data_IF_857156150654
#
_entry.id   IF_857156150654
#
_cell.length_a   1.000
_cell.length_b   1.000
_cell.length_c   1.000
_cell.angle_alpha   90.00
_cell.angle_beta   90.00
_cell.angle_gamma   90.00
#
_symmetry.space_group_name_H-M   'P 1'
#
loop_
_entity.id
_entity.type
_entity.pdbx_description
1 polymer ?
#
# COMPACT_ATOMS: atom_id res chain seq x y z
N UNK A 1 -10.43 13.67 -10.01
CA UNK A 1 -9.41 12.50 -9.52
C UNK A 1 -9.86 11.01 -10.08
N UNK A 2 -8.90 10.60 -10.36
CA UNK A 2 -8.47 9.51 -11.34
C UNK A 2 -9.38 8.27 -10.41
N UNK A 3 -10.08 7.39 -11.37
CA UNK A 3 -10.41 6.41 -11.10
C UNK A 3 -9.39 5.25 -9.90
N UNK A 4 -8.29 5.41 -10.47
CA UNK A 4 -7.01 4.13 -9.60
C UNK A 4 -6.61 5.07 -8.41
N UNK A 5 -6.57 6.49 -7.96
CA UNK A 5 -6.07 6.89 -7.47
C UNK A 5 -7.17 6.99 -6.13
N UNK A 6 -8.59 7.14 -6.45
CA UNK A 6 -9.51 6.51 -5.34
C UNK A 6 -9.26 4.67 -4.84
N UNK A 7 -9.00 4.72 -5.96
CA UNK A 7 -8.94 2.53 -5.74
C UNK A 7 -7.63 2.42 -4.96
N UNK A 8 -6.70 3.07 -4.96
CA UNK A 8 -5.48 3.17 -4.08
C UNK A 8 -6.02 3.30 -2.31
N UNK A 9 -6.93 4.59 -2.36
CA UNK A 9 -7.29 4.88 -1.19
C UNK A 9 -8.13 4.09 -0.30
N UNK A 10 -9.25 3.46 -1.30
CA UNK A 10 -10.45 2.53 -0.78
C UNK A 10 -8.71 1.35 -0.42
N UNK A 11 -8.05 0.66 -0.74
CA UNK A 11 -7.31 -0.43 -0.83
C UNK A 11 -6.31 -0.12 0.82
N UNK A 12 -5.93 1.25 0.97
CA UNK A 12 -5.13 1.49 1.94
C UNK A 12 -6.36 1.71 3.29
N UNK A 13 -7.28 1.97 2.94
CA UNK A 13 -8.31 1.94 3.89
C UNK A 13 -8.90 0.55 4.34
N UNK A 14 -8.99 -0.11 3.31
CA UNK A 14 -9.10 -1.88 4.05
C UNK A 14 -8.09 -2.32 4.49
N UNK A 15 -6.76 -2.25 3.86
CA UNK A 15 -5.47 -2.92 4.75
C UNK A 15 -5.34 -1.86 5.88
N UNK A 16 -5.04 -0.79 6.27
CA UNK A 16 -5.23 -0.66 7.63
C UNK A 16 -6.43 -0.97 8.38
N UNK A 17 -7.61 -0.88 8.00
CA UNK A 17 -8.50 -1.46 8.70
C UNK A 17 -8.47 -2.82 9.06
N UNK A 18 -8.29 -3.77 8.49
CA UNK A 18 -7.80 -4.99 8.68
C UNK A 18 -6.48 -5.59 9.88
N UNK A 19 -5.08 -4.42 9.73
CA UNK A 19 -4.55 -4.51 10.65
C UNK A 19 -4.67 -4.25 12.03
N UNK A 20 -5.65 -2.81 11.91
CA UNK A 20 -5.57 -2.37 13.26
C UNK A 20 -7.26 -3.12 14.20
N UNK A 21 -7.31 -3.69 13.40
CA UNK A 21 -8.32 -4.83 14.14
C UNK A 21 -8.22 -6.33 14.49
N UNK A 22 -7.29 -6.63 13.49
CA UNK A 22 -6.57 -7.72 13.31
C UNK A 22 -7.06 -8.54 12.73
N UNK A 23 -7.97 -8.25 11.65
CA UNK A 23 -8.92 -8.94 10.58
C UNK A 23 -7.59 -9.66 9.60
N UNK A 24 -8.49 -10.88 9.22
CA UNK A 24 -7.96 -11.40 7.62
C UNK A 24 -8.22 -9.81 6.55
N UNK A 25 -7.16 -9.87 5.59
CA UNK A 25 -7.38 -9.11 4.74
C UNK A 25 -8.29 -9.65 3.16
N UNK A 26 -8.69 -10.51 3.06
CA UNK A 26 -9.57 -11.22 2.00
C UNK A 26 -10.64 -11.11 2.61
N UNK A 27 -10.94 -11.30 4.05
CA UNK A 27 -12.28 -11.76 4.57
C UNK A 27 -12.74 -10.16 4.72
N UNK A 28 -12.39 -8.98 5.26
CA UNK A 28 -12.80 -7.87 5.24
C UNK A 28 -12.56 -7.24 3.68
N UNK A 29 -12.35 -7.90 2.58
CA UNK A 29 -12.24 -7.71 1.03
C UNK A 29 -13.75 -7.63 0.63
N UNK A 30 -14.01 -8.71 0.92
CA UNK A 30 -15.25 -9.99 0.90
C UNK A 30 -16.73 -9.22 1.13
N UNK A 31 -16.19 -8.26 2.72
CA UNK A 31 -17.07 -7.65 3.33
C UNK A 31 -17.73 -6.43 2.79
N UNK A 32 -16.83 -6.04 2.34
CA UNK A 32 -16.98 -4.48 1.65
C UNK A 32 -17.05 -4.86 -0.10
N UNK A 33 -16.96 -6.03 -0.58
CA UNK A 33 -17.55 -6.34 -2.11
C UNK A 33 -19.28 -6.70 -2.07
N UNK A 34 -19.71 -6.81 -0.90
CA UNK A 34 -21.07 -7.33 -0.44
C UNK A 34 -21.67 -6.44 0.11
N UNK A 35 -21.37 -4.86 0.91
CA UNK A 35 -22.07 -4.28 1.10
C UNK A 35 -22.41 -3.36 0.25
N UNK A 36 -23.80 -3.03 0.41
CA UNK A 36 -24.49 -2.31 -0.96
C UNK A 36 -24.62 -0.71 -0.51
N UNK A 37 -24.39 -0.71 0.91
CA UNK A 37 -24.64 0.33 1.69
C UNK A 37 -23.21 1.82 1.11
N UNK A 38 -22.19 0.97 0.79
CA UNK A 38 -20.97 1.66 0.39
C UNK A 38 -20.58 1.88 -1.27
N UNK A 39 -20.29 2.90 -1.78
CA UNK A 39 -19.47 2.51 -3.08
C UNK A 39 -19.12 1.08 -3.47
N UNK A 40 -19.06 0.70 -4.47
CA UNK A 40 -18.64 -0.40 -4.85
C UNK A 40 -17.00 0.01 -5.27
N UNK A 41 -16.43 -1.34 -4.56
CA UNK A 41 -15.23 -1.75 -4.81
C UNK A 41 -14.33 -1.52 -6.15
N UNK A 42 -13.66 -0.93 -6.93
CA UNK A 42 -12.47 -0.76 -8.33
C UNK A 42 -11.90 -2.01 -7.87
N UNK A 43 -11.79 -2.41 -9.37
CA UNK A 43 -11.07 -3.59 -9.70
C UNK A 43 -9.76 -3.42 -9.45
N UNK A 44 -9.19 -2.23 -9.26
CA UNK A 44 -7.55 -2.09 -9.06
C UNK A 44 -7.45 -2.19 -7.04
N UNK A 45 -8.37 -1.36 -6.33
CA UNK A 45 -8.35 -1.97 -5.21
C UNK A 45 -8.67 -3.58 -4.62
N UNK A 46 -9.36 -4.06 -5.40
CA UNK A 46 -9.27 -5.32 -5.12
C UNK A 46 -7.92 -6.21 -5.26
N UNK A 47 -7.15 -6.02 -6.66
CA UNK A 47 -6.13 -6.16 -6.80
C UNK A 47 -5.18 -6.06 -6.17
N UNK A 48 -4.83 -4.97 -5.50
CA UNK A 48 -3.92 -4.27 -4.56
C UNK A 48 -3.97 -4.91 -3.36
N UNK A 49 -5.39 -5.10 -2.67
CA UNK A 49 -5.62 -5.69 -1.68
C UNK A 49 -5.07 -7.58 -1.76
N UNK A 50 -5.76 -7.78 -2.49
CA UNK A 50 -5.40 -9.50 -3.07
C UNK A 50 -3.69 -9.33 -3.19
N UNK A 51 -3.49 -8.67 -3.70
CA UNK A 51 -2.01 -9.00 -3.81
C UNK A 51 -0.82 -8.85 -2.66
N UNK A 52 -1.50 -7.67 -1.64
CA UNK A 52 -1.05 -7.44 -0.39
C UNK A 52 -1.04 -9.15 0.23
N UNK A 53 -2.15 -9.40 0.28
CA UNK A 53 -2.38 -10.27 1.37
C UNK A 53 -1.58 -11.77 0.65
N UNK A 54 -1.48 -11.98 -0.64
CA UNK A 54 -0.93 -13.21 -0.88
C UNK A 54 0.94 -13.11 -1.20
N UNK A 55 0.91 -11.88 -1.01
CA UNK A 55 2.36 -11.80 -1.01
C UNK A 55 3.36 -10.92 0.41
N UNK A 56 2.50 -11.17 1.66
CA UNK A 56 2.66 -10.74 2.86
C UNK A 56 4.02 -10.64 3.20
N UNK A 57 4.21 -11.78 3.09
CA UNK A 57 5.86 -12.26 3.86
C UNK A 57 7.08 -10.97 2.97
N UNK A 58 7.25 -11.47 1.24
CA UNK A 58 7.99 -11.12 0.63
C UNK A 58 7.98 -9.26 0.55
N UNK A 59 6.54 -8.97 1.23
CA UNK A 59 6.76 -7.57 0.89
C UNK A 59 7.14 -6.58 2.42
N UNK A 60 6.81 -7.71 3.73
CA UNK A 60 6.81 -6.68 4.67
C UNK A 60 8.56 -7.03 5.26
N UNK A 61 9.63 -8.22 4.58
CA UNK A 61 10.71 -8.36 4.51
C UNK A 61 10.58 -6.90 3.89
N UNK A 62 10.65 -6.68 2.34
CA UNK A 62 11.25 -5.55 1.52
C UNK A 62 11.31 -4.45 2.51
N UNK A 63 10.27 -4.08 3.36
CA UNK A 63 9.75 -2.82 3.79
C UNK A 63 11.32 -2.41 5.01
N UNK A 64 11.05 -4.10 5.56
CA UNK A 64 11.56 -3.59 6.88
C UNK A 64 13.35 -3.53 5.98
N UNK A 65 13.76 -4.45 5.20
CA UNK A 65 15.21 -4.26 4.67
C UNK A 65 15.34 -2.73 4.70
N UNK A 66 14.54 -2.21 3.73
CA UNK A 66 15.23 -0.33 3.30
C UNK A 66 14.11 0.33 4.51
N UNK A 67 13.63 -0.09 5.52
CA UNK A 67 12.80 1.10 7.17
C UNK A 67 13.85 1.95 7.45
N UNK A 68 15.34 1.75 7.08
CA UNK A 68 16.49 2.20 8.22
C UNK A 68 15.62 2.37 9.86
N UNK A 69 15.79 0.97 10.43
CA UNK A 69 15.83 1.73 11.74
C UNK A 69 14.42 1.18 12.37
N UNK A 70 13.70 1.50 11.58
CA UNK A 70 12.06 1.01 11.82
C UNK A 70 11.84 -0.61 12.17
N UNK A 71 11.26 -1.04 12.61
CA UNK A 71 10.72 -2.49 12.29
C UNK A 71 9.11 -2.21 11.84
N UNK A 72 8.40 -2.93 11.31
CA UNK A 72 6.71 -2.90 10.72
C UNK A 72 6.05 -2.57 12.03
N UNK A 73 6.03 -2.99 13.57
CA UNK A 73 5.67 -2.87 14.14
C UNK A 73 5.60 -0.79 14.78
N UNK A 74 6.73 -0.61 14.92
CA UNK A 74 6.72 0.67 15.07
C UNK A 74 6.21 1.34 13.94
N UNK A 75 5.74 1.33 12.78
CA UNK A 75 5.55 2.79 11.93
C UNK A 75 4.08 2.72 12.28
N UNK A 76 3.94 3.74 11.66
CA UNK A 76 2.47 4.47 11.51
C UNK A 76 1.43 3.67 10.65
N UNK A 77 0.47 3.28 11.44
CA UNK A 77 -0.88 2.42 10.82
C UNK A 77 -0.65 2.75 9.49
N UNK A 78 -0.80 3.90 9.45
CA UNK A 78 -1.33 4.04 8.06
C UNK A 78 -0.45 4.15 6.79
N UNK A 79 1.11 4.71 7.30
CA UNK A 79 2.08 4.51 6.69
C UNK A 79 2.71 2.90 6.13
N UNK A 80 2.80 1.92 7.27
CA UNK A 80 2.57 0.77 6.86
C UNK A 80 1.80 0.24 5.81
N UNK A 81 0.29 1.18 5.59
CA UNK A 81 -0.80 0.28 5.00
C UNK A 81 -0.10 0.43 3.34
N UNK A 82 -0.02 2.03 3.53
CA UNK A 82 0.75 2.78 2.58
C UNK A 82 1.71 2.17 2.01
N UNK A 83 2.76 1.54 2.28
CA UNK A 83 4.37 1.04 2.07
C UNK A 83 3.85 -0.32 1.73
N UNK A 84 2.59 -1.47 1.92
CA UNK A 84 3.00 -2.61 1.85
C UNK A 84 1.86 -2.33 0.48
N UNK A 85 1.09 -1.30 0.28
CA UNK A 85 0.63 -1.63 -1.09
C UNK A 85 1.06 -0.84 -2.11
N UNK A 86 1.99 0.05 -2.17
CA UNK A 86 2.61 0.48 -2.53
C UNK A 86 4.10 -0.25 -3.30
N UNK A 87 4.62 -1.02 -2.07
CA UNK A 87 5.73 -2.07 -2.63
C UNK A 87 5.02 -3.08 -3.53
N UNK A 88 3.69 -3.49 -3.20
CA UNK A 88 3.13 -4.64 -4.55
C UNK A 88 3.41 -4.03 -5.78
N UNK A 89 2.15 -3.19 -5.72
CA UNK A 89 2.01 -2.26 -7.29
C UNK A 89 3.17 -1.83 -8.04
N UNK A 90 4.32 -1.44 -7.14
CA UNK A 90 5.78 -1.24 -8.01
C UNK A 90 6.10 -2.75 -8.11
N UNK A 91 6.02 -4.01 -7.51
CA UNK A 91 7.35 -4.80 -7.98
C UNK A 91 6.37 -5.99 -8.53
N UNK A 92 4.95 -6.35 -8.21
CA UNK A 92 3.73 -7.23 -9.28
C UNK A 92 2.86 -6.20 -10.30
N UNK A 93 2.98 -5.22 -10.19
CA UNK A 93 1.83 -4.27 -11.20
C UNK A 93 2.55 -3.90 -12.72
N UNK A 94 2.40 -4.77 -13.86
CA UNK A 94 3.34 -4.27 -14.62
C UNK A 94 2.73 -2.72 -15.60
N UNK A 95 1.54 -2.71 -15.53
CA UNK A 95 0.36 -1.67 -16.16
C UNK A 95 0.83 -0.57 -15.22
N UNK A 96 1.52 -0.31 -14.34
CA UNK A 96 1.63 1.23 -13.58
C UNK A 96 3.18 1.84 -13.58
N UNK A 97 3.36 3.15 -14.47
CA UNK A 97 4.32 3.57 -14.18
C UNK A 97 5.40 3.21 -12.73
N UNK A 98 6.60 3.20 -12.52
CA UNK A 98 7.24 3.44 -11.30
C UNK A 98 7.10 4.91 -10.33
N UNK A 99 7.14 6.07 -11.41
CA UNK A 99 6.98 7.14 -11.16
C UNK A 99 5.30 7.59 -10.21
N UNK A 100 4.34 6.84 -10.88
CA UNK A 100 3.29 7.39 -10.39
C UNK A 100 2.79 6.22 -9.58
N UNK A 101 3.35 5.41 -9.20
CA UNK A 101 3.42 4.45 -7.87
C UNK A 101 3.84 5.61 -6.68
N UNK A 102 5.14 6.24 -6.33
CA UNK A 102 5.77 6.85 -5.68
C UNK A 102 4.60 8.41 -5.66
N UNK A 103 4.31 8.78 -6.91
CA UNK A 103 3.44 10.30 -6.41
C UNK A 103 1.92 9.57 -5.54
N UNK A 104 1.93 8.69 -5.88
CA UNK A 104 0.35 7.30 -5.59
C UNK A 104 0.64 7.81 -3.79
N UNK A 105 1.76 7.55 -3.51
CA UNK A 105 1.92 6.81 -2.13
C UNK A 105 2.39 8.11 -1.29
N UNK A 106 3.17 9.55 -2.08
CA UNK A 106 3.55 10.12 -1.48
C UNK A 106 2.29 11.57 -0.82
N UNK A 107 1.42 10.83 -2.22
CA UNK A 107 0.01 12.04 -1.89
C UNK A 107 -1.07 11.87 -0.87
N UNK A 108 -1.04 10.00 -1.07
CA UNK A 108 -1.75 9.46 0.05
C UNK A 108 -1.29 10.10 1.76
N UNK A 109 0.09 9.74 1.64
CA UNK A 109 1.20 9.90 3.13
C UNK A 109 0.24 11.14 3.14
N UNK A 110 0.91 12.49 2.63
CA UNK A 110 0.21 13.72 2.73
C UNK A 110 -0.93 14.11 3.25
N UNK A 111 -1.38 13.22 2.90
CA UNK A 111 -3.43 13.62 2.76
C UNK A 111 -3.78 12.52 4.29
N UNK A 112 -2.87 11.40 4.39
CA UNK A 112 -3.56 10.87 5.80
C UNK A 112 -2.95 10.36 7.08
N UNK A 113 -1.92 11.01 6.63
CA UNK A 113 -0.65 10.73 7.94
C UNK A 113 -0.15 11.85 8.65
N UNK A 114 1.42 11.62 8.76
CA UNK A 114 1.73 12.66 9.63
C UNK A 114 2.68 13.79 8.60
N UNK A 115 3.34 14.52 8.94
CA UNK A 115 4.36 15.96 8.85
C UNK A 115 5.72 15.11 7.78
N UNK A 116 5.74 14.11 8.67
CA UNK A 116 6.96 13.63 7.96
C UNK A 116 7.04 12.09 7.45
N UNK A 117 5.34 11.92 6.86
CA UNK A 117 5.60 10.88 6.35
C UNK A 117 5.87 10.91 4.91
N UNK A 118 5.44 11.79 4.22
CA UNK A 118 5.24 12.23 2.56
C UNK A 118 7.00 11.62 2.38
N UNK A 119 8.03 11.87 3.10
CA UNK A 119 9.61 11.97 3.06
C UNK A 119 10.00 10.67 2.96
N UNK A 120 9.43 10.15 4.40
CA UNK A 120 9.70 8.84 4.46
C UNK A 120 9.26 7.75 3.59
N UNK A 121 8.34 7.85 3.15
CA UNK A 121 7.73 6.73 2.83
C UNK A 121 8.36 7.25 1.30
N UNK A 122 8.48 8.16 0.32
CA UNK A 122 9.18 8.16 -1.14
C UNK A 122 10.71 7.67 -0.36
N UNK A 123 10.98 7.71 0.57
CA UNK A 123 12.65 7.70 0.96
C UNK A 123 12.43 5.82 0.78
N UNK A 124 11.68 5.25 1.20
CA UNK A 124 11.64 3.60 1.40
C UNK A 124 11.36 3.39 -0.13
N UNK A 125 10.13 3.65 -0.30
CA UNK A 125 10.02 3.13 -1.81
C UNK A 125 10.99 3.73 -3.04
N UNK A 126 11.87 4.96 -2.69
CA UNK A 126 12.91 4.73 -3.82
C UNK A 126 14.12 3.68 -3.52
N UNK A 127 14.06 3.45 -2.22
CA UNK A 127 15.58 2.33 -1.79
C UNK A 127 14.80 0.82 -2.32
N UNK A 128 13.73 0.81 -2.09
CA UNK A 128 12.89 -0.33 -2.78
C UNK A 128 13.23 -0.73 -3.97
N UNK A 129 12.90 0.38 -4.98
CA UNK A 129 12.75 0.52 -6.16
C UNK A 129 14.42 0.34 -7.00
N UNK A 130 15.37 0.88 -6.32
CA UNK A 130 16.94 0.68 -6.80
C UNK A 130 17.38 -0.40 -6.17
N UNK A 131 16.95 -1.29 -5.45
CA UNK A 131 17.84 -2.63 -4.66
C UNK A 131 17.00 -3.26 -5.35
N UNK A 132 15.33 -3.75 -5.66
CA UNK A 132 14.78 -4.73 -6.26
C UNK A 132 14.16 -4.55 -7.93
N UNK A 133 14.10 -3.56 -8.31
CA UNK A 133 14.16 -3.69 -10.09
C UNK A 133 15.04 -3.54 -10.74
N UNK A 134 15.64 -4.33 -11.39
CA UNK A 134 16.78 -4.05 -12.32
C UNK A 134 17.08 -2.74 -13.23
N UNK A 135 17.53 -2.12 -12.81
CA UNK A 135 17.83 -0.82 -13.44
C UNK A 135 17.95 -1.52 -15.68
N UNK A 136 17.02 -0.88 -16.46
CA UNK A 136 16.96 -0.41 -17.52
C UNK A 136 15.91 -1.28 -18.32
#
# INVERSE_FOLDING_TARGET
MAARSKARKRAVDILYEADLRGRDRIELLRERLADTATPPVHDHAVRLVEGVAENSARIDELIERHAHGWTLERLPDVDRAILRMAVYELLWVDDVPDAVVLDEAVSLARALSTDDSPAYVNGVLGAVLDAEVPAG
#
